data_IF_557404225752
#
_entry.id   IF_557404225752
#
_cell.length_a   1.000
_cell.length_b   1.000
_cell.length_c   1.000
_cell.angle_alpha   90.00
_cell.angle_beta   90.00
_cell.angle_gamma   90.00
#
_symmetry.space_group_name_H-M   'P 1'
#
loop_
_entity.id
_entity.type
_entity.pdbx_description
1 polymer ?
#
# COMPACT_ATOMS: atom_id res chain seq x y z
N UNK A 1 8.93 -6.00 17.53
CA UNK A 1 7.37 -5.98 18.05
C UNK A 1 6.82 -6.03 19.39
N UNK A 2 7.77 -5.64 20.54
CA UNK A 2 7.48 -5.00 22.01
C UNK A 2 6.73 -3.54 21.82
N UNK A 3 7.64 -2.54 21.21
CA UNK A 3 6.62 -0.76 20.22
C UNK A 3 5.36 -1.23 19.45
N UNK A 4 5.00 -2.35 18.84
CA UNK A 4 3.85 -1.67 18.34
C UNK A 4 2.64 -2.70 19.45
N UNK A 5 3.11 -3.65 20.51
CA UNK A 5 2.21 -4.06 21.22
C UNK A 5 1.86 -3.04 22.61
N UNK A 6 3.06 -2.12 22.56
CA UNK A 6 2.48 -1.03 23.20
C UNK A 6 1.96 -0.38 22.93
N UNK A 7 1.98 0.35 21.34
CA UNK A 7 1.25 1.13 20.93
C UNK A 7 -0.25 0.69 20.80
N UNK A 8 -0.20 -0.56 20.53
CA UNK A 8 -1.53 -1.33 20.45
C UNK A 8 -2.32 -1.16 21.71
N UNK A 9 -2.03 -1.57 22.45
CA UNK A 9 -2.46 -1.45 24.37
C UNK A 9 -2.98 0.28 24.35
N UNK A 10 -2.23 1.29 24.00
CA UNK A 10 -2.16 2.68 24.05
C UNK A 10 -3.63 3.57 23.10
N UNK A 11 -3.58 2.74 21.69
CA UNK A 11 -5.14 2.82 21.28
C UNK A 11 -6.33 2.08 21.77
N UNK A 12 -5.74 0.92 22.49
CA UNK A 12 -6.54 0.81 22.85
C UNK A 12 -8.58 -0.21 21.94
N UNK A 13 -9.80 0.38 22.36
CA UNK A 13 -10.69 0.08 21.83
C UNK A 13 -10.83 1.74 20.56
N UNK A 14 -10.56 2.66 21.08
CA UNK A 14 -10.21 3.77 19.73
C UNK A 14 -9.69 3.69 18.37
N UNK A 15 -10.50 2.64 17.46
CA UNK A 15 -9.79 2.22 16.28
C UNK A 15 -10.83 2.55 15.31
N UNK A 16 -10.81 2.68 13.88
CA UNK A 16 -12.01 2.72 13.39
C UNK A 16 -11.90 1.00 12.74
N UNK A 17 -13.12 0.40 12.81
CA UNK A 17 -13.54 -0.81 12.23
C UNK A 17 -14.03 -1.07 10.92
N UNK A 18 -13.66 -1.71 10.42
CA UNK A 18 -13.54 -1.60 8.79
C UNK A 18 -13.00 -0.47 8.06
N UNK A 19 -11.85 -0.08 8.42
CA UNK A 19 -11.29 1.16 7.72
C UNK A 19 -10.83 1.14 6.31
N UNK A 20 -10.73 -0.10 6.20
CA UNK A 20 -10.26 -0.04 4.56
C UNK A 20 -11.81 -0.07 3.55
N UNK A 21 -13.10 -0.35 3.80
CA UNK A 21 -14.26 -0.11 3.76
C UNK A 21 -14.39 1.33 3.63
N UNK A 22 -14.23 2.32 4.30
CA UNK A 22 -14.67 3.76 4.36
C UNK A 22 -13.37 4.71 3.29
N UNK A 23 -11.72 4.05 3.42
CA UNK A 23 -11.05 4.19 2.20
C UNK A 23 -11.64 4.13 0.74
N UNK A 24 -11.97 2.79 0.57
CA UNK A 24 -12.53 2.16 -0.56
C UNK A 24 -14.04 2.97 -1.66
N UNK A 25 -14.83 3.19 -0.14
CA UNK A 25 -16.09 4.11 -0.44
C UNK A 25 -15.29 5.35 -1.08
N UNK A 26 -14.65 5.86 0.18
CA UNK A 26 -13.94 7.38 -0.44
C UNK A 26 -13.13 7.69 -1.81
N UNK A 27 -12.37 6.38 -2.11
CA UNK A 27 -12.58 6.22 -3.56
C UNK A 27 -13.33 6.58 -4.37
N UNK A 28 -14.31 5.65 -4.10
CA UNK A 28 -15.66 5.49 -5.14
C UNK A 28 -16.06 6.54 -5.32
N UNK A 29 -16.57 7.58 -4.17
CA UNK A 29 -16.85 8.77 -4.44
C UNK A 29 -16.19 9.47 -5.37
N UNK A 30 -14.79 10.02 -4.90
CA UNK A 30 -13.83 10.86 -5.65
C UNK A 30 -13.96 10.11 -7.49
N UNK A 31 -14.22 8.28 -7.63
CA UNK A 31 -14.64 8.35 -9.13
C UNK A 31 -15.73 8.75 -9.57
N UNK A 32 -16.70 9.04 -8.46
CA UNK A 32 -18.15 9.03 -9.49
C UNK A 32 -18.22 10.73 -9.66
N UNK A 33 -17.61 11.44 -8.17
CA UNK A 33 -17.20 12.81 -8.85
C UNK A 33 -16.61 13.35 -10.20
N UNK A 34 -15.10 12.79 -10.30
CA UNK A 34 -14.26 13.12 -11.56
C UNK A 34 -15.23 12.45 -13.10
N UNK A 35 -17.08 11.85 -13.25
CA UNK A 35 -17.71 11.71 -13.70
C UNK A 35 -18.51 12.49 -14.27
N UNK A 36 -18.82 13.38 -13.54
CA UNK A 36 -20.01 13.86 -13.39
C UNK A 36 -19.54 15.46 -13.62
N UNK A 37 -20.18 15.92 -14.94
CA UNK A 37 -19.77 17.45 -15.36
C UNK A 37 -19.74 18.71 -14.33
N UNK A 38 -18.86 18.80 -13.95
CA UNK A 38 -18.07 19.67 -13.00
C UNK A 38 -17.11 20.22 -13.29
N UNK A 39 -17.35 21.41 -13.30
CA UNK A 39 -16.25 22.59 -13.70
C UNK A 39 -14.88 22.73 -12.97
N UNK A 40 -14.12 21.41 -13.48
CA UNK A 40 -12.70 20.92 -12.96
C UNK A 40 -12.44 19.30 -12.74
N UNK A 41 -11.46 18.69 -12.39
CA UNK A 41 -11.23 17.55 -11.75
C UNK A 41 -11.00 17.67 -10.90
N UNK A 42 -12.00 16.47 -10.01
CA UNK A 42 -11.55 16.00 -8.61
C UNK A 42 -10.42 15.60 -8.67
N UNK A 43 -9.49 15.12 -9.41
CA UNK A 43 -8.10 14.51 -8.88
C UNK A 43 -7.36 16.11 -8.57
N UNK A 44 -7.59 17.05 -9.64
CA UNK A 44 -6.74 18.28 -9.21
C UNK A 44 -6.93 18.98 -8.08
N UNK A 45 -8.20 18.89 -7.43
CA UNK A 45 -8.34 19.45 -6.27
C UNK A 45 -8.09 18.23 -4.59
N UNK A 46 -7.79 17.13 -5.19
CA UNK A 46 -7.58 16.35 -3.93
C UNK A 46 -6.01 15.60 -3.81
N UNK A 47 -5.05 16.14 -4.74
CA UNK A 47 -3.79 15.51 -4.71
C UNK A 47 -3.47 16.36 -3.82
N UNK A 48 -1.77 15.41 -3.39
CA UNK A 48 -1.12 16.48 -2.78
C UNK A 48 -0.23 16.97 -3.89
N UNK A 49 0.04 17.69 -2.93
CA UNK A 49 0.92 19.16 -3.23
C UNK A 49 1.37 20.30 -2.68
N UNK A 50 2.81 19.98 -2.51
CA UNK A 50 3.22 21.09 -1.21
C UNK A 50 3.17 22.36 -1.93
N UNK A 51 3.35 22.77 -2.39
CA UNK A 51 2.93 24.54 -2.42
C UNK A 51 1.64 24.50 -2.65
N UNK A 52 0.55 23.99 -3.00
CA UNK A 52 -0.94 24.20 -2.43
C UNK A 52 -0.73 24.31 -1.09
N UNK A 53 -0.44 23.37 -0.49
CA UNK A 53 -0.48 23.02 0.44
C UNK A 53 -0.24 23.92 1.88
N UNK A 54 1.02 24.88 1.28
CA UNK A 54 1.77 25.76 1.80
C UNK A 54 0.70 27.37 1.49
N UNK A 55 0.16 27.14 0.59
CA UNK A 55 -1.06 28.13 0.42
C UNK A 55 -2.16 27.93 0.88
N UNK A 56 -2.43 26.74 1.89
CA UNK A 56 -3.35 26.93 2.84
C UNK A 56 -4.84 26.04 1.96
N UNK A 57 -4.41 25.24 1.52
CA UNK A 57 -4.97 23.94 0.68
C UNK A 57 -4.77 22.75 1.71
N UNK A 58 -5.13 22.63 3.26
CA UNK A 58 -4.61 21.77 3.61
C UNK A 58 -5.51 20.72 3.54
N UNK A 59 -6.41 20.36 3.09
CA UNK A 59 -7.35 19.49 3.33
C UNK A 59 -6.21 18.36 2.03
N UNK A 60 -5.56 18.95 1.42
CA UNK A 60 -4.86 18.30 0.71
C UNK A 60 -3.69 16.93 1.23
N UNK A 61 -3.67 17.06 2.69
CA UNK A 61 -3.00 16.04 3.28
C UNK A 61 -3.52 14.76 3.67
N UNK A 62 -4.55 14.88 3.30
CA UNK A 62 -5.27 13.56 3.56
C UNK A 62 -5.92 13.34 2.68
N UNK A 63 -6.74 14.01 1.54
CA UNK A 63 -7.78 13.99 1.01
C UNK A 63 -7.38 12.91 -0.62
N UNK A 64 -5.59 12.83 -0.41
CA UNK A 64 -4.77 12.48 -1.11
C UNK A 64 -5.19 10.51 -1.43
N UNK A 65 -5.18 10.35 -0.12
CA UNK A 65 -5.34 8.51 0.47
C UNK A 65 -6.37 8.26 -0.49
N UNK A 66 -7.90 9.33 -0.50
CA UNK A 66 -8.83 9.08 -1.71
C UNK A 66 -8.69 8.83 -2.75
N UNK A 67 -7.82 9.14 -3.15
CA UNK A 67 -7.80 9.52 -4.78
C UNK A 67 -7.25 7.93 -5.30
N UNK A 68 -8.51 7.52 -6.69
CA UNK A 68 -8.93 5.71 -6.85
C UNK A 68 -7.45 5.64 -7.88
N UNK A 69 -6.86 4.73 -8.34
CA UNK A 69 -6.07 3.97 -9.30
C UNK A 69 -6.42 4.95 -10.56
N UNK A 70 -5.37 5.10 -11.63
CA UNK A 70 -5.48 6.10 -12.78
C UNK A 70 -5.41 4.04 -13.39
N UNK A 71 -6.27 4.50 -15.05
CA UNK A 71 -6.57 3.49 -15.49
C UNK A 71 -8.24 3.97 -15.71
N UNK A 72 -8.11 2.81 -16.98
CA UNK A 72 -9.37 2.77 -17.42
C UNK A 72 -10.63 2.27 -16.50
N UNK A 73 -11.85 2.65 -16.56
CA UNK A 73 -13.18 2.56 -15.25
C UNK A 73 -13.15 0.74 -14.95
N UNK A 74 -12.56 0.04 -15.40
CA UNK A 74 -13.01 -1.23 -15.14
C UNK A 74 -11.81 -1.77 -14.74
N UNK A 75 -10.57 -1.30 -14.80
CA UNK A 75 -9.01 -1.16 -14.16
C UNK A 75 -9.40 -0.98 -12.78
N UNK A 76 -9.69 0.38 -12.97
CA UNK A 76 -10.33 1.23 -11.63
C UNK A 76 -10.83 0.19 -10.52
N UNK A 77 -11.99 0.01 -10.68
CA UNK A 77 -13.17 -0.79 -10.07
C UNK A 77 -12.68 -2.33 -9.68
N UNK A 78 -11.92 -2.89 -10.47
CA UNK A 78 -10.98 -4.01 -10.11
C UNK A 78 -10.29 -3.47 -8.90
N UNK A 79 -9.20 -2.30 -9.31
CA UNK A 79 -7.79 -2.54 -8.42
C UNK A 79 -9.06 -2.28 -6.62
N UNK A 80 -10.31 -1.13 -6.73
CA UNK A 80 -10.64 -1.16 -5.44
C UNK A 80 -11.44 -2.09 -4.80
N UNK A 81 -11.77 -3.47 -5.50
CA UNK A 81 -12.27 -4.45 -5.47
C UNK A 81 -11.07 -5.15 -4.57
N UNK A 82 -10.12 -4.93 -5.65
CA UNK A 82 -8.51 -5.28 -4.56
C UNK A 82 -8.16 -5.25 -3.74
N UNK A 83 -7.96 -3.45 -3.61
CA UNK A 83 -7.75 -3.10 -2.06
C UNK A 83 -9.00 -3.11 -0.97
N UNK A 84 -10.09 -2.89 -1.01
CA UNK A 84 -11.06 -3.60 -0.33
C UNK A 84 -10.64 -5.28 0.25
N UNK A 85 -10.37 -6.08 -0.77
CA UNK A 85 -10.13 -7.42 -0.46
C UNK A 85 -8.80 -7.91 0.34
N UNK A 86 -7.25 -7.09 -0.01
CA UNK A 86 -6.24 -7.09 0.56
C UNK A 86 -6.64 -6.62 2.42
N UNK A 87 -7.13 -5.01 2.39
CA UNK A 87 -7.29 -4.61 3.48
C UNK A 87 -8.05 -5.18 4.40
N UNK A 88 -9.47 -5.99 3.96
CA UNK A 88 -9.99 -6.61 4.76
C UNK A 88 -9.02 -7.70 5.77
N UNK A 89 -9.03 -8.23 4.56
CA UNK A 89 -8.23 -9.67 5.17
C UNK A 89 -7.03 -9.48 6.25
N UNK A 90 -6.09 -8.39 5.72
CA UNK A 90 -5.27 -7.86 6.72
C UNK A 90 -6.23 -7.50 8.17
N UNK A 91 -7.05 -6.86 8.20
CA UNK A 91 -7.50 -6.22 9.12
C UNK A 91 -8.05 -7.52 9.89
N UNK A 92 -8.97 -7.86 9.22
CA UNK A 92 -9.14 -9.46 10.19
C UNK A 92 -7.99 -9.98 10.78
N UNK A 93 -6.87 -10.40 10.14
CA UNK A 93 -5.88 -11.05 10.88
C UNK A 93 -4.75 -10.16 11.66
N UNK A 94 -4.70 -9.05 12.24
CA UNK A 94 -3.72 -8.57 12.56
C UNK A 94 -5.15 -7.61 13.47
N UNK A 95 -6.59 -7.73 13.62
CA UNK A 95 -6.82 -6.79 14.46
C UNK A 95 -7.17 -5.36 13.56
N UNK A 96 -8.12 -4.85 14.17
CA UNK A 96 -8.34 -3.40 13.44
C UNK A 96 -7.35 -2.14 14.31
N UNK A 97 -7.12 -2.67 15.14
CA UNK A 97 -6.01 -1.56 15.79
C UNK A 97 -4.42 -1.26 15.25
N UNK A 98 -4.07 -2.60 15.40
CA UNK A 98 -2.88 -2.89 14.15
C UNK A 98 -3.09 -2.47 12.73
N UNK A 99 -4.01 -2.87 11.94
CA UNK A 99 -4.42 -2.33 10.92
C UNK A 99 -4.46 -0.50 10.72
N UNK A 100 -5.39 -0.19 11.23
CA UNK A 100 -5.03 1.23 11.57
C UNK A 100 -4.02 1.89 11.96
N UNK A 101 -2.92 1.36 12.64
CA UNK A 101 -1.47 1.73 13.27
C UNK A 101 -1.02 1.72 11.70
N UNK A 102 -0.98 0.62 11.51
CA UNK A 102 -0.35 0.78 9.78
C UNK A 102 -0.56 1.33 8.94
N UNK A 103 -1.89 1.76 8.55
CA UNK A 103 -2.30 2.58 7.94
C UNK A 103 -1.84 4.07 8.07
N UNK A 104 -2.09 4.37 9.32
CA UNK A 104 -1.75 5.90 9.74
C UNK A 104 -0.02 5.81 9.92
N UNK A 105 0.54 5.26 9.93
CA UNK A 105 2.67 4.97 9.76
C UNK A 105 2.27 5.08 8.37
N UNK A 106 2.22 4.94 7.33
CA UNK A 106 1.89 4.81 5.70
C UNK A 106 1.47 5.98 5.51
N UNK A 107 0.76 6.54 5.85
CA UNK A 107 -0.04 7.79 5.80
C UNK A 107 1.12 9.12 5.85
N UNK A 108 1.32 9.22 6.79
CA UNK A 108 2.26 9.95 7.78
C UNK A 108 4.04 9.77 7.08
N UNK A 109 4.12 8.30 6.61
CA UNK A 109 5.52 8.05 5.72
C UNK A 109 5.08 9.32 4.53
N UNK A 110 4.00 8.58 3.96
CA UNK A 110 3.49 9.63 2.46
C UNK A 110 3.90 10.96 2.42
N UNK A 111 3.13 11.54 3.49
CA UNK A 111 2.72 12.99 3.98
C UNK A 111 4.40 13.44 3.62
N UNK A 112 5.70 12.99 5.01
CA UNK A 112 6.56 13.21 4.80
C UNK A 112 7.45 13.32 3.45
N UNK A 113 7.80 12.06 3.03
CA UNK A 113 7.48 12.26 1.46
C UNK A 113 7.16 12.68 0.52
N UNK A 114 6.03 13.43 0.51
CA UNK A 114 5.08 14.48 -0.24
C UNK A 114 5.98 15.85 -0.02
N UNK A 115 6.09 16.10 1.15
CA UNK A 115 6.94 17.51 1.81
C UNK A 115 8.65 17.19 0.93
N UNK A 116 9.28 16.16 0.83
CA UNK A 116 10.12 15.91 0.46
C UNK A 116 10.55 16.32 -1.00
N UNK A 117 9.65 15.34 -1.63
CA UNK A 117 9.80 15.57 -3.07
C UNK A 117 8.85 16.69 -3.57
N UNK A 118 8.04 17.08 -3.14
CA UNK A 118 7.04 17.89 -3.74
C UNK A 118 5.78 17.59 -3.72
N UNK A 119 5.38 16.31 -4.10
CA UNK A 119 4.31 15.26 -4.43
C UNK A 119 4.31 14.05 -4.02
N UNK A 120 2.73 13.41 -3.72
CA UNK A 120 2.96 12.13 -3.46
C UNK A 120 1.54 11.78 -4.02
N UNK A 121 1.72 10.25 -4.02
CA UNK A 121 0.17 9.19 -4.15
C UNK A 121 0.02 8.50 -3.06
N UNK A 122 -1.05 7.71 -2.91
CA UNK A 122 -1.76 6.52 -2.12
C UNK A 122 -0.62 5.20 -2.56
N UNK A 123 -0.33 5.39 -3.91
CA UNK A 123 0.60 3.88 -4.61
C UNK A 123 1.15 3.15 -4.28
N UNK A 124 2.21 3.77 -2.90
CA UNK A 124 3.25 2.55 -2.20
C UNK A 124 2.24 3.16 -1.31
N UNK A 125 1.53 3.38 -0.19
CA UNK A 125 0.76 2.67 0.65
C UNK A 125 -0.09 1.09 -0.02
N UNK A 126 -0.63 1.30 -1.15
CA UNK A 126 -1.75 0.56 -1.32
C UNK A 126 -0.76 -0.65 -1.96
N UNK A 127 0.78 -0.70 -2.45
CA UNK A 127 1.71 -1.92 -2.55
C UNK A 127 2.14 -2.04 -1.74
N UNK A 128 1.99 -1.49 -0.20
CA UNK A 128 2.89 -1.54 0.70
C UNK A 128 1.86 -2.61 1.54
N UNK A 129 0.70 -2.75 1.59
CA UNK A 129 -0.20 -3.96 1.66
C UNK A 129 -0.47 -5.16 0.66
N UNK A 130 -0.41 -5.00 -0.52
CA UNK A 130 -0.41 -5.97 -1.33
C UNK A 130 1.44 -6.56 -0.65
N UNK A 131 2.26 -6.11 -0.35
CA UNK A 131 3.59 -7.20 0.02
C UNK A 131 3.25 -7.46 1.33
N UNK A 132 2.36 -6.48 2.46
CA UNK A 132 2.15 -7.24 3.46
C UNK A 132 0.90 -8.83 3.70
N UNK A 133 0.29 -8.78 2.33
CA UNK A 133 -0.35 -9.60 2.03
C UNK A 133 0.32 -10.53 1.49
N UNK A 134 0.98 -10.28 0.75
CA UNK A 134 1.97 -11.48 0.33
C UNK A 134 3.22 -12.49 1.06
N UNK A 135 3.28 -11.39 2.44
CA UNK A 135 4.20 -12.20 3.14
C UNK A 135 3.34 -13.27 4.05
N UNK A 136 2.25 -12.69 4.42
CA UNK A 136 1.05 -13.54 5.20
C UNK A 136 -0.11 -14.43 4.19
N UNK A 137 -0.06 -14.20 3.13
CA UNK A 137 -0.72 -15.14 2.87
C UNK A 137 0.23 -15.90 1.03
N UNK A 138 1.14 -16.67 1.16
CA UNK A 138 2.15 -16.61 0.14
C UNK A 138 1.73 -17.76 -0.46
N UNK A 139 0.79 -18.84 0.02
CA UNK A 139 0.50 -20.18 -1.01
C UNK A 139 -0.87 -19.57 -1.36
N UNK A 140 -1.66 -18.71 -1.33
CA UNK A 140 -2.67 -18.18 -1.64
C UNK A 140 -2.74 -17.64 -3.05
N UNK A 141 -3.60 -18.56 -4.23
CA UNK A 141 -3.52 -18.18 -5.85
C UNK A 141 -4.37 -16.86 -5.86
N UNK A 142 -4.56 -16.06 -6.72
CA UNK A 142 -5.00 -14.99 -7.35
C UNK A 142 -5.33 -15.93 -8.93
N UNK A 143 -6.94 -15.75 -9.32
CA UNK A 143 -7.06 -16.48 -11.03
C UNK A 143 -6.70 -15.03 -11.73
N UNK A 144 -5.68 -14.96 -11.85
CA UNK A 144 -5.22 -13.73 -12.95
C UNK A 144 -5.62 -13.80 -14.25
N UNK A 145 -6.71 -12.91 -14.81
CA UNK A 145 -7.39 -13.11 -16.29
C UNK A 145 -8.85 -14.28 -16.14
N UNK A 146 -8.80 -14.44 -14.65
CA UNK A 146 -9.91 -15.78 -15.09
C UNK A 146 -9.66 -17.34 -14.93
N UNK A 147 -8.44 -17.11 -15.62
CA UNK A 147 -7.88 -18.55 -15.78
C UNK A 147 -6.73 -19.17 -15.39
N UNK A 148 -5.81 -18.15 -14.90
CA UNK A 148 -4.31 -18.64 -14.71
C UNK A 148 -4.27 -18.01 -13.16
N UNK A 149 -4.23 -19.25 -12.65
CA UNK A 149 -3.94 -19.27 -10.96
C UNK A 149 -2.06 -18.45 -10.40
N UNK A 150 -2.03 -17.54 -9.71
CA UNK A 150 -0.77 -17.27 -9.73
C UNK A 150 -0.42 -16.97 -8.03
N UNK A 151 0.22 -17.52 -7.48
CA UNK A 151 0.47 -17.60 -5.70
C UNK A 151 0.77 -16.11 -5.60
N UNK A 152 0.09 -15.64 -4.77
CA UNK A 152 0.05 -14.14 -4.52
C UNK A 152 1.75 -14.00 -4.11
N UNK A 153 2.53 -14.99 -3.59
CA UNK A 153 4.43 -15.05 -3.42
C UNK A 153 5.01 -14.26 -4.50
N UNK A 154 4.55 -15.26 -5.85
CA UNK A 154 5.29 -14.12 -6.86
C UNK A 154 4.84 -13.30 -7.31
N UNK A 155 3.79 -12.66 -7.24
CA UNK A 155 3.65 -11.58 -7.34
C UNK A 155 4.22 -9.96 -6.07
N UNK A 156 4.33 -11.00 -5.12
CA UNK A 156 5.30 -10.11 -4.16
C UNK A 156 6.51 -10.21 -4.39
N UNK A 157 7.54 -11.01 -5.09
CA UNK A 157 8.31 -11.06 -5.48
C UNK A 157 8.48 -9.88 -6.27
N UNK A 158 8.05 -10.33 -7.48
CA UNK A 158 8.00 -9.46 -9.04
C UNK A 158 7.89 -7.71 -8.29
N UNK A 159 6.98 -7.43 -6.81
CA UNK A 159 6.86 -6.02 -6.72
C UNK A 159 8.32 -5.65 -6.10
N UNK A 160 8.72 -6.52 -4.88
CA UNK A 160 9.74 -6.55 -4.30
C UNK A 160 11.22 -5.98 -5.29
N UNK A 161 11.12 -7.16 -6.42
CA UNK A 161 12.34 -6.72 -7.41
C UNK A 161 12.73 -5.56 -8.17
N UNK A 162 10.77 -5.17 -8.29
CA UNK A 162 10.69 -3.82 -9.26
C UNK A 162 11.14 -2.42 -8.20
N UNK A 163 10.54 -2.97 -6.95
CA UNK A 163 11.22 -1.66 -5.86
C UNK A 163 12.87 -2.05 -5.67
N UNK A 164 13.27 -2.82 -5.60
CA UNK A 164 14.55 -3.00 -5.56
C UNK A 164 15.47 -2.76 -6.65
N UNK A 165 14.86 -2.37 -7.68
CA UNK A 165 15.17 -1.64 -9.50
C UNK A 165 14.97 -0.06 -8.93
N UNK A 166 14.13 0.01 -8.35
CA UNK A 166 13.32 1.38 -8.48
C UNK A 166 14.61 2.40 -7.07
N UNK A 167 15.00 1.47 -5.94
CA UNK A 167 15.84 2.02 -5.20
C UNK A 167 17.38 1.69 -5.87
N UNK A 168 17.86 1.68 -6.58
CA UNK A 168 19.16 1.76 -7.42
C UNK A 168 18.74 2.82 -8.97
N UNK A 169 18.18 2.94 -9.43
CA UNK A 169 17.72 4.03 -10.49
C UNK A 169 17.08 5.25 -10.27
N UNK A 170 16.22 5.64 -8.89
CA UNK A 170 15.62 6.82 -9.19
C UNK A 170 16.88 7.80 -8.01
N UNK A 171 16.55 9.03 -8.36
CA UNK A 171 17.92 9.74 -7.53
C UNK A 171 17.41 10.18 -5.48
N UNK A 172 18.64 10.24 -5.05
CA UNK A 172 18.46 9.81 -3.51
C UNK A 172 17.34 10.85 -2.94
N UNK A 173 16.72 11.81 -3.14
CA UNK A 173 15.71 12.12 -2.65
C UNK A 173 14.08 11.24 -2.19
N UNK A 174 14.17 10.84 -3.95
CA UNK A 174 13.21 10.07 -3.92
C UNK A 174 13.18 8.36 -3.28
N UNK A 175 14.54 8.26 -3.17
CA UNK A 175 14.79 6.74 -2.45
C UNK A 175 14.13 6.89 -0.85
N UNK A 176 14.63 8.11 -0.45
CA UNK A 176 14.28 8.48 0.64
C UNK A 176 12.86 8.47 1.10
N UNK A 177 11.81 8.82 -0.03
CA UNK A 177 10.49 9.17 0.04
C UNK A 177 9.92 7.89 -0.31
N UNK A 178 10.44 6.73 -1.08
CA UNK A 178 10.13 5.80 -0.99
C UNK A 178 10.18 4.93 0.24
N UNK A 179 11.28 4.86 0.91
CA UNK A 179 11.60 4.10 2.03
C UNK A 179 10.45 4.95 3.48
N UNK A 180 10.22 5.84 2.93
CA UNK A 180 9.41 6.64 3.67
C UNK A 180 7.96 5.76 3.77
N UNK A 181 7.35 5.89 2.34
CA UNK A 181 6.41 5.59 2.36
C UNK A 181 6.05 4.19 2.66
N UNK A 182 7.42 3.40 2.67
CA UNK A 182 7.00 1.77 3.07
C UNK A 182 7.36 1.58 4.41
N UNK A 183 7.65 2.59 5.14
CA UNK A 183 8.34 2.33 6.73
C UNK A 183 6.89 1.60 7.33
N UNK A 184 5.64 1.04 7.10
CA UNK A 184 4.81 0.38 8.15
C UNK A 184 4.88 -1.14 7.31
N UNK A 185 5.22 -1.22 6.41
CA UNK A 185 5.82 -2.85 5.79
C UNK A 185 7.23 -2.82 6.39
N UNK A 186 7.90 -2.01 6.28
CA UNK A 186 9.58 -2.37 6.89
C UNK A 186 9.60 -2.86 8.30
N UNK A 187 8.82 -2.07 9.46
CA UNK A 187 8.68 -2.09 10.81
C UNK A 187 7.54 -3.19 11.08
N UNK A 188 6.84 -3.58 10.27
CA UNK A 188 5.88 -4.98 10.74
C UNK A 188 6.67 -5.79 10.01
N UNK A 189 6.93 -6.22 8.66
CA UNK A 189 7.44 -7.48 8.14
C UNK A 189 8.54 -7.08 7.62
N UNK A 190 9.76 -6.31 7.99
CA UNK A 190 11.12 -6.36 7.07
C UNK A 190 11.69 -7.50 7.50
N UNK A 191 11.29 -8.27 9.19
CA UNK A 191 12.13 -9.46 9.67
C UNK A 191 11.58 -10.45 8.68
N UNK A 192 9.97 -10.70 8.58
CA UNK A 192 9.45 -11.82 8.12
C UNK A 192 9.23 -12.15 6.41
N UNK A 193 9.37 -10.92 5.97
CA UNK A 193 9.83 -10.42 4.16
C UNK A 193 11.61 -11.62 4.04
N UNK A 194 12.37 -11.23 4.48
CA UNK A 194 13.73 -11.65 4.48
C UNK A 194 13.71 -13.17 4.74
N UNK A 195 12.95 -13.43 6.40
CA UNK A 195 13.27 -15.15 6.03
C UNK A 195 12.64 -15.47 5.35
N UNK A 196 11.47 -15.50 4.77
CA UNK A 196 10.61 -15.83 3.50
C UNK A 196 11.66 -15.61 2.14
N UNK A 197 12.36 -14.86 1.64
CA UNK A 197 13.17 -14.90 0.78
C UNK A 197 13.80 -15.96 1.03
N UNK A 198 14.97 -15.73 2.03
CA UNK A 198 15.78 -16.92 2.45
C UNK A 198 15.45 -18.26 2.15
N UNK A 199 14.22 -18.23 2.29
CA UNK A 199 13.58 -19.69 2.71
C UNK A 199 13.42 -20.45 1.17
N UNK A 200 13.03 -19.64 0.14
CA UNK A 200 12.46 -19.35 -0.99
C UNK A 200 13.46 -19.39 -2.05
N UNK A 201 14.60 -18.73 -1.75
CA UNK A 201 16.07 -19.26 -2.26
C UNK A 201 16.48 -20.59 -1.90
N UNK A 202 16.43 -20.90 -0.79
CA UNK A 202 17.13 -22.03 -0.47
C UNK A 202 16.56 -23.35 -1.16
N UNK A 203 14.97 -23.29 -1.74
CA UNK A 203 14.05 -23.91 -2.44
C UNK A 203 14.40 -23.98 -3.47
N UNK A 204 14.88 -22.97 -4.22
CA UNK A 204 15.19 -22.62 -6.11
C UNK A 204 16.61 -23.33 -5.87
N UNK A 205 17.66 -22.87 -4.96
CA UNK A 205 18.88 -23.62 -4.81
C UNK A 205 19.04 -25.27 -5.00
N UNK A 206 18.36 -25.77 -3.86
CA UNK A 206 18.07 -26.98 -3.85
C UNK A 206 17.37 -28.01 -5.50
N UNK A 207 16.08 -26.82 -5.37
CA UNK A 207 15.83 -27.70 -6.91
C UNK A 207 16.39 -27.67 -8.10
N UNK A 208 17.36 -26.63 -8.25
CA UNK A 208 18.58 -26.36 -9.32
C UNK A 208 19.63 -27.52 -9.15
N UNK A 209 19.98 -27.50 -8.00
CA UNK A 209 20.80 -28.78 -7.62
C UNK A 209 20.29 -30.30 -8.09
N UNK A 210 18.76 -30.49 -7.82
CA UNK A 210 18.84 -31.87 -7.98
C UNK A 210 18.31 -31.77 -9.45
N UNK A 211 18.08 -31.05 -10.40
CA UNK A 211 17.98 -31.36 -12.07
C UNK A 211 19.74 -31.67 -12.45
N UNK A 212 20.37 -31.76 -11.67
CA UNK A 212 22.05 -32.01 -12.00
C UNK A 212 22.87 -33.36 -11.43
#
# INVERSE_FOLDING_TARGET
>A
MKLLDQLERRIGRRYIPNLMKYLVFGMLGVLVLEYLPLNGSAWSLLYFNRALILRGEIWRLITFIFLPPSGNLVFILLSLYFYYFLGTSLENHWGGAKFNLYYLIGVLGSILAGFLTGYTTNSYLNTSLLLAFAVMYPDMEFMLFFFLPVKVRWIGIAWGLYLAYQLITIPWIYKLALALSFLPFLLFFGKQAWLQLRMDGRRLMRWINSQR
#
